data_IF_590409491304
#
_entry.id   IF_590409491304
#
_cell.length_a   1.000
_cell.length_b   1.000
_cell.length_c   1.000
_cell.angle_alpha   90.00
_cell.angle_beta   90.00
_cell.angle_gamma   90.00
#
_symmetry.space_group_name_H-M   'P 1'
#
loop_
_entity.id
_entity.type
_entity.pdbx_description
1 polymer ?
#
# COMPACT_ATOMS: atom_id res chain seq x y z
N UNK A 1 -4.58 -29.60 27.42
CA UNK A 1 -4.33 -28.68 27.53
C UNK A 1 -3.43 -28.86 26.21
N UNK A 2 -3.65 -27.28 25.48
CA UNK A 2 -3.13 -26.79 24.41
C UNK A 2 -2.60 -28.02 23.32
N UNK A 3 -4.09 -27.94 22.35
CA UNK A 3 -3.94 -28.47 20.99
C UNK A 3 -4.38 -28.01 19.92
N UNK A 4 -5.12 -26.27 20.12
CA UNK A 4 -5.06 -25.79 19.44
C UNK A 4 -4.37 -24.57 18.46
N UNK A 5 -3.29 -24.63 19.28
CA UNK A 5 -2.94 -23.18 18.65
C UNK A 5 -2.09 -23.85 17.16
N UNK A 6 -2.03 -24.88 16.71
CA UNK A 6 -1.08 -25.20 15.66
C UNK A 6 -2.14 -24.91 14.20
N UNK A 7 -3.46 -24.95 14.52
CA UNK A 7 -4.72 -24.79 13.79
C UNK A 7 -5.13 -23.36 13.16
N UNK A 8 -5.24 -22.46 14.16
CA UNK A 8 -5.11 -21.20 14.28
C UNK A 8 -3.30 -20.78 13.28
N UNK A 9 -2.53 -21.23 13.77
CA UNK A 9 -1.04 -20.29 12.97
C UNK A 9 -1.14 -20.86 11.19
N UNK A 10 -2.22 -21.65 11.18
CA UNK A 10 -1.49 -22.52 9.80
C UNK A 10 -3.19 -22.09 8.89
N UNK A 11 -4.08 -20.97 9.29
CA UNK A 11 -5.17 -20.02 9.07
C UNK A 11 -4.42 -18.83 8.70
N UNK A 12 -3.70 -18.46 9.65
CA UNK A 12 -2.89 -16.92 9.17
C UNK A 12 -1.91 -16.70 8.35
N UNK A 13 -1.47 -17.86 7.71
CA UNK A 13 -0.79 -17.83 6.68
C UNK A 13 -0.95 -18.46 5.19
N UNK A 14 -2.36 -18.52 5.37
CA UNK A 14 -2.83 -18.64 3.75
C UNK A 14 -3.73 -17.51 3.70
N UNK A 15 -3.37 -16.25 3.93
CA UNK A 15 -3.68 -14.71 3.25
C UNK A 15 -3.17 -14.55 1.90
N UNK A 16 -3.89 -14.62 1.04
CA UNK A 16 -3.60 -14.55 -0.50
C UNK A 16 -3.55 -12.64 -0.38
N UNK A 17 -2.45 -12.00 -1.16
CA UNK A 17 -1.71 -10.89 -1.15
C UNK A 17 -1.08 -10.63 -2.60
N UNK A 18 -1.92 -9.45 -2.81
CA UNK A 18 -1.39 -8.70 -4.52
C UNK A 18 -0.14 -7.84 -3.99
N UNK A 19 0.72 -7.75 -4.26
CA UNK A 19 1.41 -6.94 -3.72
C UNK A 19 2.07 -6.10 -4.74
N UNK A 20 2.13 -4.72 -4.54
CA UNK A 20 2.58 -3.71 -5.46
C UNK A 20 3.63 -2.79 -5.31
N UNK A 21 4.48 -3.17 -5.73
CA UNK A 21 6.46 -2.77 -5.80
C UNK A 21 6.58 -1.39 -6.24
N UNK A 22 6.53 -0.32 -5.56
CA UNK A 22 6.79 1.01 -6.22
C UNK A 22 8.11 1.18 -6.93
N UNK A 23 9.12 0.32 -6.31
CA UNK A 23 10.39 0.34 -7.43
C UNK A 23 10.30 0.12 -8.65
N UNK A 24 9.11 -0.78 -8.75
CA UNK A 24 8.57 -0.89 -10.39
C UNK A 24 8.37 -0.17 -11.02
N UNK A 25 7.74 1.18 -10.48
CA UNK A 25 6.80 2.45 -11.35
C UNK A 25 8.07 3.50 -11.38
N UNK A 26 9.19 3.72 -10.01
CA UNK A 26 9.90 4.11 -9.76
C UNK A 26 10.58 4.38 -8.32
N UNK A 27 11.87 4.49 -8.70
CA UNK A 27 12.69 4.98 -6.86
C UNK A 27 12.52 6.68 -6.51
N UNK A 28 11.85 7.78 -7.69
CA UNK A 28 12.38 8.47 -7.30
C UNK A 28 10.42 9.15 -7.58
N UNK A 29 9.34 9.51 -6.46
CA UNK A 29 8.12 9.53 -6.89
C UNK A 29 7.90 10.84 -6.06
N UNK A 30 7.78 11.47 -6.87
CA UNK A 30 7.89 12.89 -6.39
C UNK A 30 6.37 14.11 -7.43
N UNK A 31 6.46 13.57 -8.70
CA UNK A 31 5.38 14.11 -9.33
C UNK A 31 4.02 13.79 -9.41
N UNK A 32 2.77 14.77 -8.92
CA UNK A 32 1.76 14.42 -9.29
C UNK A 32 0.79 14.11 -10.63
N UNK A 33 1.48 14.58 -11.44
CA UNK A 33 1.44 13.86 -12.85
C UNK A 33 2.05 12.51 -13.08
N UNK A 34 2.96 12.14 -12.21
CA UNK A 34 2.93 10.75 -12.49
C UNK A 34 3.27 9.86 -11.84
N UNK A 35 2.61 10.34 -10.65
CA UNK A 35 1.33 9.77 -9.59
C UNK A 35 0.05 9.20 -10.57
N UNK A 36 -0.80 10.44 -10.71
CA UNK A 36 -1.91 9.78 -11.34
C UNK A 36 -2.01 9.15 -12.85
N UNK A 37 -0.82 8.85 -13.15
CA UNK A 37 -0.69 8.25 -14.46
C UNK A 37 0.08 6.36 -13.84
N UNK A 38 0.87 6.41 -12.87
CA UNK A 38 1.08 5.32 -12.15
C UNK A 38 -0.16 4.66 -11.66
N UNK A 39 -1.28 5.08 -10.81
CA UNK A 39 -2.55 5.09 -10.55
C UNK A 39 -3.35 4.15 -11.79
N UNK A 40 -3.07 5.06 -12.54
CA UNK A 40 -3.90 4.62 -14.33
C UNK A 40 -3.42 3.30 -14.53
N UNK A 41 -2.50 3.27 -14.39
CA UNK A 41 -1.45 2.25 -14.90
C UNK A 41 -1.18 0.79 -14.54
N UNK A 42 -1.66 0.53 -13.12
CA UNK A 42 -1.82 -0.14 -12.45
C UNK A 42 -3.73 -0.42 -12.30
N UNK A 43 -4.49 0.13 -13.07
CA UNK A 43 -5.83 -0.67 -13.13
C UNK A 43 -5.88 -1.84 -13.40
N UNK A 44 -5.71 -2.21 -14.44
CA UNK A 44 -5.61 -3.39 -15.06
C UNK A 44 -5.26 -4.84 -13.72
N UNK A 45 -4.20 -4.25 -13.01
CA UNK A 45 -3.80 -5.25 -11.87
C UNK A 45 -5.01 -5.69 -10.84
N UNK A 46 -5.38 -3.98 -10.53
CA UNK A 46 -6.13 -4.20 -9.55
C UNK A 46 -7.72 -4.87 -10.01
N UNK A 47 -7.75 -4.79 -11.16
CA UNK A 47 -9.10 -5.28 -11.62
C UNK A 47 -9.24 -7.36 -11.11
N UNK A 48 -8.06 -7.44 -10.71
CA UNK A 48 -8.01 -8.81 -10.83
C UNK A 48 -7.81 -9.14 -9.76
N UNK A 49 -8.13 -8.17 -8.49
CA UNK A 49 -8.28 -8.44 -7.00
C UNK A 49 -9.20 -9.16 -6.52
N UNK A 50 -8.95 -9.93 -6.18
CA UNK A 50 -10.15 -10.94 -5.82
C UNK A 50 -10.64 -9.78 -4.07
N UNK A 51 -12.29 -10.74 -3.80
CA UNK A 51 -12.66 -9.54 -2.43
C UNK A 51 -12.31 -10.18 -1.57
N UNK A 52 -11.11 -11.22 -1.45
CA UNK A 52 -10.76 -11.39 0.09
C UNK A 52 -9.33 -11.38 0.03
N UNK A 53 -8.58 -10.71 -0.51
CA UNK A 53 -7.02 -10.63 -1.02
C UNK A 53 -6.79 -9.11 -0.40
N UNK A 54 -5.19 -8.90 0.60
CA UNK A 54 -5.18 -7.84 0.67
C UNK A 54 -4.34 -7.42 -0.59
N UNK A 55 -4.25 -5.99 -0.44
CA UNK A 55 -3.61 -5.33 -0.88
C UNK A 55 -2.25 -4.79 -0.89
N UNK A 56 -0.88 -5.50 -0.58
CA UNK A 56 0.59 -4.67 -0.14
C UNK A 56 0.52 -3.57 -1.24
N UNK A 57 1.27 -2.75 -0.52
CA UNK A 57 2.16 -1.27 -1.40
C UNK A 57 3.44 -1.58 -0.66
N UNK A 58 4.33 -1.83 -1.61
CA UNK A 58 5.39 -2.09 -1.12
C UNK A 58 6.30 -1.28 -1.32
N UNK A 59 6.87 -0.05 -0.61
CA UNK A 59 7.97 0.81 -0.58
C UNK A 59 9.23 0.63 -0.75
N UNK A 60 9.86 -0.68 -0.60
CA UNK A 60 10.97 -1.32 -0.82
C UNK A 60 11.77 -0.83 -2.05
N UNK A 61 13.02 0.13 -1.85
CA UNK A 61 13.86 0.52 -3.30
C UNK A 61 12.97 1.82 -3.18
N UNK A 62 12.05 2.15 -2.73
CA UNK A 62 11.59 3.82 -2.61
C UNK A 62 13.23 5.07 -2.11
N UNK A 63 13.55 5.77 -2.61
CA UNK A 63 14.71 6.84 -2.73
C UNK A 63 13.79 7.47 -1.59
N UNK A 64 12.64 8.62 -2.63
CA UNK A 64 12.39 9.82 -2.19
C UNK A 64 10.63 9.37 -2.86
N UNK A 65 9.47 9.96 -1.84
CA UNK A 65 8.03 9.89 -1.68
C UNK A 65 7.64 11.09 -1.41
N UNK A 66 7.02 11.98 -2.35
CA UNK A 66 6.24 13.37 -1.89
C UNK A 66 4.72 13.30 -1.46
N UNK A 67 4.49 13.88 -0.75
CA UNK A 67 2.71 14.21 -0.50
C UNK A 67 2.04 13.89 -1.99
N UNK A 68 2.63 15.03 -2.54
CA UNK A 68 2.02 15.07 -4.11
C UNK A 68 1.75 13.83 -4.88
N UNK A 69 2.44 13.05 -4.65
CA UNK A 69 2.88 12.12 -5.96
C UNK A 69 1.66 11.10 -5.03
N UNK A 70 2.04 10.84 -3.53
CA UNK A 70 1.20 9.97 -2.70
C UNK A 70 -0.33 10.20 -2.79
N UNK A 71 -0.95 11.59 -2.75
CA UNK A 71 -2.12 11.76 -2.58
C UNK A 71 -2.88 11.42 -3.87
N UNK A 72 -2.01 11.21 -5.11
CA UNK A 72 -3.08 10.68 -6.22
C UNK A 72 -3.07 9.63 -6.32
N UNK A 73 -1.68 8.33 -5.88
CA UNK A 73 -1.81 7.26 -5.74
C UNK A 73 -2.35 6.50 -4.56
N UNK A 74 -2.04 7.33 -3.61
CA UNK A 74 -2.57 6.07 -1.93
C UNK A 74 -3.83 6.73 -1.97
N UNK A 75 -4.35 7.56 -2.05
CA UNK A 75 -5.86 8.03 -2.22
C UNK A 75 -6.79 7.08 -2.52
N UNK A 76 -6.82 7.06 -3.67
CA UNK A 76 -7.97 6.24 -4.47
C UNK A 76 -7.45 5.49 -4.14
N UNK A 77 -6.65 4.40 -3.62
CA UNK A 77 -6.36 3.19 -3.38
C UNK A 77 -6.61 3.02 -2.14
N UNK A 78 -6.57 3.88 -1.80
CA UNK A 78 -7.85 3.71 0.29
C UNK A 78 -8.97 4.17 -0.17
N UNK A 79 -9.72 4.50 -0.53
CA UNK A 79 -11.00 4.99 -1.43
C UNK A 79 -11.50 3.57 -1.83
N UNK A 80 -10.73 2.89 -2.50
CA UNK A 80 -11.13 1.67 -3.28
C UNK A 80 -11.29 0.36 -2.46
N UNK A 81 -9.99 0.87 -1.44
CA UNK A 81 -9.42 -0.79 -1.13
C UNK A 81 -9.64 -0.91 0.56
N UNK A 82 -9.37 0.65 1.28
CA UNK A 82 -9.78 0.84 2.87
C UNK A 82 -8.95 0.15 3.64
N UNK A 83 -9.69 -0.83 4.00
CA UNK A 83 -9.46 -1.96 5.46
C UNK A 83 -8.66 -3.13 4.62
N UNK A 84 -8.70 -3.21 3.38
CA UNK A 84 -7.45 -4.40 3.32
C UNK A 84 -6.38 -3.69 2.08
N UNK A 85 -5.96 -2.40 2.12
CA UNK A 85 -4.87 -2.07 1.92
C UNK A 85 -3.45 -1.48 3.37
N UNK A 86 -2.77 -2.16 2.94
CA UNK A 86 -1.70 -2.39 3.79
C UNK A 86 -0.40 -1.99 3.16
N UNK A 87 0.53 -0.74 3.89
CA UNK A 87 1.87 -0.02 3.45
C UNK A 87 2.74 -1.53 4.01
N UNK A 88 3.82 -1.61 3.69
CA UNK A 88 4.64 -2.16 3.68
C UNK A 88 6.23 -1.69 3.44
N UNK A 89 7.24 -2.19 4.34
CA UNK A 89 8.60 -1.01 4.02
C UNK A 89 8.35 0.05 4.71
N UNK A 90 7.50 0.85 5.16
CA UNK A 90 7.48 2.29 5.28
C UNK A 90 8.67 2.92 5.80
N UNK A 91 10.12 2.86 6.65
CA UNK A 91 10.72 2.89 7.11
C UNK A 91 11.76 4.00 6.90
N UNK A 92 11.27 4.07 5.56
CA UNK A 92 12.06 5.09 5.14
C UNK A 92 11.68 6.43 5.51
N UNK A 93 12.41 7.78 5.97
CA UNK A 93 12.07 9.12 6.41
C UNK A 93 11.37 9.58 5.27
N UNK A 94 11.69 9.88 4.08
CA UNK A 94 10.89 10.04 3.03
C UNK A 94 9.55 9.60 2.87
N UNK A 95 8.76 8.40 3.28
CA UNK A 95 8.21 7.87 3.03
C UNK A 95 7.35 7.97 4.49
N UNK A 96 7.73 7.83 5.58
CA UNK A 96 7.12 7.52 6.93
C UNK A 96 6.39 9.20 7.18
N UNK A 97 7.40 10.28 6.66
CA UNK A 97 7.05 11.09 7.02
C UNK A 97 5.71 11.96 5.85
N UNK A 98 5.77 11.18 4.66
CA UNK A 98 4.83 11.93 3.70
C UNK A 98 3.04 10.60 4.15
N UNK A 99 3.47 9.77 4.74
CA UNK A 99 2.21 8.66 5.25
C UNK A 99 1.63 9.45 6.36
N UNK A 100 2.48 9.82 6.89
CA UNK A 100 1.79 10.65 8.33
C UNK A 100 1.65 11.79 7.80
N UNK A 101 2.06 12.85 6.83
CA UNK A 101 1.57 13.85 6.75
C UNK A 101 0.17 13.94 5.88
N UNK A 102 -0.10 12.81 4.89
CA UNK A 102 -1.16 12.33 4.64
C UNK A 102 -2.39 11.70 5.30
N UNK A 103 -2.36 10.93 5.96
CA UNK A 103 -3.07 10.34 7.42
C UNK A 103 -3.44 12.10 8.45
N UNK A 104 -3.05 13.18 8.29
CA UNK A 104 -3.58 14.49 8.81
C UNK A 104 -4.26 14.75 8.22
N UNK A 105 -3.32 15.26 6.96
CA UNK A 105 -4.79 16.06 6.34
C UNK A 105 -5.88 15.61 5.62
N UNK A 106 -5.95 13.84 5.32
CA UNK A 106 -7.18 13.27 5.45
C UNK A 106 -7.78 13.10 6.79
N UNK A 107 -7.14 12.83 8.00
CA UNK A 107 -8.39 12.36 8.89
C UNK A 107 -7.85 10.95 8.94
N UNK A 108 -7.60 9.94 8.22
CA UNK A 108 -7.54 9.05 7.84
C UNK A 108 -5.87 7.89 8.63
N UNK A 109 -5.99 6.70 8.50
CA UNK A 109 -5.07 5.87 9.21
C UNK A 109 -4.71 4.33 8.36
N UNK A 110 -3.40 4.64 7.79
CA UNK A 110 -3.31 3.57 7.21
C UNK A 110 -2.74 1.70 7.93
N UNK A 111 -3.32 1.24 7.47
CA UNK A 111 -2.45 -0.09 7.87
C UNK A 111 -0.84 -0.23 7.40
N UNK A 112 -0.02 -0.55 8.59
CA UNK A 112 1.61 -0.94 8.26
C UNK A 112 1.76 -1.85 8.94
#
# INVERSE_FOLDING_TARGET
>A
MYRFDCILYRFIKNVNKMVIELKKIGTTLISRQTGKEAFLAIQPILQSVKNEEIVEIDFEGVMTFSPSWGAEFLMPLFKKYGQILVLKNTHNGSVSLTIEFLEQIENIKFKK
#
